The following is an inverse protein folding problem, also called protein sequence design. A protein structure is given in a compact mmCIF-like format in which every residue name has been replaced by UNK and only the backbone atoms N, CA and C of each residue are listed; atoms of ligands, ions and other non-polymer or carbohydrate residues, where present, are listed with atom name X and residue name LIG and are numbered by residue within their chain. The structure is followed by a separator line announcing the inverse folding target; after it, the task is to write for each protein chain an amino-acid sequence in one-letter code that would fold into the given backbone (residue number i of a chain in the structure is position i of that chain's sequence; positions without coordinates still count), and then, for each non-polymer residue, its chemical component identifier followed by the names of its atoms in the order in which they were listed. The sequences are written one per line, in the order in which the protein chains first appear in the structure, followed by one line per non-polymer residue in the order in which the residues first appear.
data_IF_686014416339
#
_entry.id   IF_686014416339
#
_cell.length_a   1.000
_cell.length_b   1.000
_cell.length_c   1.000
_cell.angle_alpha   90.00
_cell.angle_beta   90.00
_cell.angle_gamma   90.00
#
_symmetry.space_group_name_H-M   'P 1'
#
loop_
_entity.id
_entity.type
_entity.pdbx_description
1 polymer ?
#
# COMPACT_ATOMS: atom_id res chain seq x y z
N UNK A 1 -12.14 14.10 -7.32
CA UNK A 1 -13.64 13.82 -8.09
C UNK A 1 -13.16 15.01 -9.30
N UNK A 2 -13.51 14.48 -10.35
CA UNK A 2 -13.88 15.66 -11.18
C UNK A 2 -12.45 15.27 -12.34
N UNK A 3 -11.28 14.75 -11.64
CA UNK A 3 -10.04 14.61 -12.54
C UNK A 3 -9.85 12.95 -13.19
N UNK A 4 -10.50 12.85 -14.69
CA UNK A 4 -10.34 12.20 -15.10
C UNK A 4 -8.76 11.45 -15.47
N UNK A 5 -7.70 11.74 -15.27
CA UNK A 5 -6.24 11.69 -15.50
C UNK A 5 -6.03 10.94 -13.92
N UNK A 6 -7.15 11.04 -12.84
CA UNK A 6 -6.25 10.49 -11.71
C UNK A 6 -7.31 9.42 -11.56
N UNK A 7 -6.39 7.99 -11.18
CA UNK A 7 -7.56 7.38 -10.31
C UNK A 7 -6.94 6.89 -9.34
N UNK A 8 -7.83 6.43 -8.45
CA UNK A 8 -7.36 6.10 -6.85
C UNK A 8 -7.69 5.28 -6.93
N UNK A 9 -7.01 4.23 -5.90
CA UNK A 9 -6.79 3.09 -5.61
C UNK A 9 -6.86 2.96 -3.57
N UNK A 10 -7.88 2.17 -3.12
CA UNK A 10 -7.60 1.82 -1.94
C UNK A 10 -8.31 0.41 -1.45
N UNK A 11 -7.13 0.03 -0.48
CA UNK A 11 -7.30 -1.45 0.04
C UNK A 11 -7.53 -1.26 1.38
N UNK A 12 -8.35 -0.97 2.29
CA UNK A 12 -8.49 -0.89 3.73
C UNK A 12 -9.52 -1.82 4.57
N UNK A 13 -9.60 -1.95 5.91
CA UNK A 13 -10.83 -2.75 6.65
C UNK A 13 -11.88 -1.73 6.32
N UNK A 14 -12.94 -2.30 6.44
CA UNK A 14 -13.96 -2.23 5.77
C UNK A 14 -14.57 -0.96 6.40
N UNK A 15 -14.56 -1.22 8.11
CA UNK A 15 -14.86 -0.45 9.22
C UNK A 15 -14.43 0.33 9.78
N UNK A 16 -13.18 0.49 8.85
CA UNK A 16 -12.18 1.90 9.62
C UNK A 16 -12.18 2.85 9.26
N UNK A 17 -12.02 3.74 9.96
CA UNK A 17 -12.40 5.34 10.18
C UNK A 17 -11.66 5.85 8.84
N UNK A 18 -12.43 7.46 8.53
CA UNK A 18 -13.76 7.52 9.09
C UNK A 18 -14.73 6.67 8.41
N UNK A 19 -15.71 6.56 9.35
CA UNK A 19 -17.09 6.16 8.52
C UNK A 19 -17.55 6.29 7.30
N UNK A 20 -17.69 7.80 7.16
CA UNK A 20 -17.88 7.53 5.88
C UNK A 20 -16.84 8.07 5.23
N UNK A 21 -16.22 7.36 3.86
CA UNK A 21 -14.68 6.74 3.35
C UNK A 21 -14.86 7.69 1.92
N UNK A 22 -14.29 8.56 1.59
CA UNK A 22 -13.97 9.14 0.58
C UNK A 22 -14.17 7.98 -0.63
N UNK A 23 -14.65 8.05 -1.96
CA UNK A 23 -14.70 7.24 -2.91
C UNK A 23 -14.03 7.37 -3.83
N UNK A 24 -12.99 6.49 -4.31
CA UNK A 24 -11.84 5.76 -4.43
C UNK A 24 -12.60 5.83 -6.27
N UNK A 25 -11.38 5.74 -7.41
CA UNK A 25 -11.70 4.65 -8.66
C UNK A 25 -11.81 3.41 -7.95
N UNK A 26 -11.60 3.13 -7.65
CA UNK A 26 -11.48 1.35 -6.73
C UNK A 26 -11.04 1.29 -5.13
N UNK A 27 -12.64 1.04 -4.68
CA UNK A 27 -12.57 1.03 -3.15
C UNK A 27 -12.35 -1.01 -2.38
N UNK A 28 -11.42 -1.05 -2.17
CA UNK A 28 -11.30 -2.82 -1.92
C UNK A 28 -11.10 -2.79 -0.17
N UNK A 29 -12.63 -2.94 0.38
CA UNK A 29 -12.76 -3.09 1.80
C UNK A 29 -12.58 -4.46 2.30
N UNK A 30 -11.75 -4.89 2.79
CA UNK A 30 -11.17 -6.07 3.96
C UNK A 30 -12.00 -6.29 4.97
N UNK A 31 -12.32 -7.44 5.54
CA UNK A 31 -12.56 -7.87 6.78
C UNK A 31 -11.66 -7.50 7.90
N UNK A 32 -12.31 -7.05 9.20
CA UNK A 32 -11.53 -6.86 10.38
C UNK A 32 -10.24 -8.40 10.55
N UNK A 33 -9.51 -8.08 11.16
CA UNK A 33 -8.48 -9.15 11.25
C UNK A 33 -7.81 -9.53 10.02
N UNK A 34 -8.59 -9.24 8.95
CA UNK A 34 -7.32 -9.85 7.52
C UNK A 34 -5.98 -9.99 7.86
N UNK A 35 -5.47 -10.92 7.89
CA UNK A 35 -3.74 -11.85 7.87
C UNK A 35 -3.02 -11.46 6.33
N UNK A 36 -1.86 -11.81 5.90
CA UNK A 36 -1.25 -11.51 5.28
C UNK A 36 -1.58 -12.26 3.69
N UNK A 37 -1.82 -13.92 3.96
CA UNK A 37 -1.99 -14.39 2.57
C UNK A 37 -3.48 -13.44 1.69
N UNK A 38 -4.62 -13.49 2.83
CA UNK A 38 -5.45 -13.05 1.98
C UNK A 38 -5.31 -11.38 1.69
N UNK A 39 -4.45 -10.69 2.58
CA UNK A 39 -4.64 -9.80 2.10
C UNK A 39 -3.36 -8.91 0.57
N UNK A 40 -2.50 -10.09 0.50
CA UNK A 40 -1.81 -9.79 -0.25
C UNK A 40 -2.44 -10.85 -1.56
N UNK A 41 -3.30 -11.21 -1.65
CA UNK A 41 -4.27 -11.90 -2.62
C UNK A 41 -4.81 -11.50 -3.49
N UNK A 42 -5.63 -10.54 -2.28
CA UNK A 42 -6.88 -9.19 -2.33
C UNK A 42 -5.88 -8.52 -3.33
N UNK A 43 -4.88 -7.98 -2.81
CA UNK A 43 -4.26 -6.67 -3.32
C UNK A 43 -3.61 -6.98 -5.35
N UNK A 44 -3.31 -8.01 -5.26
CA UNK A 44 -3.01 -8.91 -6.73
C UNK A 44 -4.21 -8.74 -7.55
N UNK A 45 -5.01 -9.49 -7.12
CA UNK A 45 -6.28 -9.62 -8.10
C UNK A 45 -6.82 -8.75 -8.38
N UNK A 46 -6.72 -7.50 -7.10
CA UNK A 46 -7.58 -6.22 -7.70
C UNK A 46 -7.09 -5.09 -8.02
N UNK A 47 -5.68 -5.02 -7.45
CA UNK A 47 -4.55 -4.01 -8.07
C UNK A 47 -3.96 -3.73 -9.72
N UNK A 48 -3.94 -5.38 -10.05
CA UNK A 48 -3.03 -5.64 -11.54
C UNK A 48 -4.21 -5.67 -12.20
N UNK A 49 -5.51 -5.84 -12.84
CA UNK A 49 -6.53 -4.97 -13.31
C UNK A 49 -6.79 -3.90 -13.76
N UNK A 50 -6.82 -3.17 -12.28
CA UNK A 50 -6.84 -1.75 -12.58
C UNK A 50 -5.49 -1.10 -13.00
N UNK A 51 -4.16 -1.42 -12.78
CA UNK A 51 -3.16 -1.08 -13.22
C UNK A 51 -2.90 -1.07 -14.90
N UNK A 52 -3.72 -2.08 -15.50
CA UNK A 52 -3.71 -2.62 -16.98
C UNK A 52 -4.83 -1.69 -17.64
N UNK A 53 -5.86 -1.30 -17.02
CA UNK A 53 -6.99 -0.49 -17.36
C UNK A 53 -6.36 1.26 -17.36
N UNK A 54 -5.71 1.53 -16.31
CA UNK A 54 -5.68 2.97 -16.01
C UNK A 54 -4.47 3.25 -16.71
N UNK A 55 -3.26 2.13 -17.24
CA UNK A 55 -1.83 2.39 -17.60
C UNK A 55 -1.56 3.78 -17.13
N UNK A 56 -1.14 3.67 -15.80
CA UNK A 56 -0.74 5.31 -15.34
C UNK A 56 1.29 4.86 -15.15
N UNK A 57 1.18 6.29 -15.71
CA UNK A 57 2.87 7.12 -16.08
C UNK A 57 3.48 7.08 -14.62
N UNK A 58 2.36 7.29 -13.28
CA UNK A 58 3.00 7.93 -12.29
C UNK A 58 2.47 7.08 -11.03
N UNK A 59 2.84 6.23 -10.25
CA UNK A 59 2.23 5.91 -8.78
C UNK A 59 2.87 6.69 -7.69
N UNK A 60 1.75 7.66 -7.19
CA UNK A 60 1.68 7.95 -6.23
C UNK A 60 1.14 7.03 -4.75
N UNK A 61 2.27 6.24 -4.03
CA UNK A 61 1.85 4.67 -2.97
C UNK A 61 1.89 5.49 -1.46
N UNK A 62 0.76 5.74 -1.08
CA UNK A 62 0.65 5.84 0.65
C UNK A 62 1.26 4.79 1.50
N UNK A 63 2.46 4.79 1.73
CA UNK A 63 2.75 3.68 2.62
C UNK A 63 2.65 3.73 3.79
N UNK A 64 1.17 2.83 4.43
CA UNK A 64 1.15 3.10 5.56
C UNK A 64 1.57 1.48 6.39
N UNK A 65 1.33 1.79 7.53
CA UNK A 65 2.00 0.65 8.34
C UNK A 65 1.16 0.65 9.31
N UNK A 66 -0.35 0.63 9.64
CA UNK A 66 -1.30 0.50 10.03
C UNK A 66 -2.20 -0.60 10.22
N UNK A 67 -2.07 -1.61 8.82
CA UNK A 67 -2.61 -2.81 8.47
C UNK A 67 -2.46 -3.54 9.70
N UNK A 68 -0.73 -3.31 9.96
CA UNK A 68 0.13 -4.39 11.30
C UNK A 68 -1.55 -4.68 12.05
N UNK A 69 -0.92 -5.99 12.57
CA UNK A 69 -2.14 -6.45 14.19
C UNK A 69 -1.51 -5.81 15.22
N UNK A 70 -2.51 -5.10 15.70
CA UNK A 70 -2.30 -4.58 16.98
C UNK A 70 -2.33 -2.87 16.81
N UNK A 71 -2.19 -2.50 15.53
CA UNK A 71 -2.05 -1.21 15.56
C UNK A 71 -3.39 -0.66 16.57
N UNK A 72 -3.47 1.01 17.00
CA UNK A 72 -4.61 1.27 17.57
C UNK A 72 -5.87 2.07 16.72
N UNK A 73 -5.91 2.33 15.15
CA UNK A 73 -6.64 2.62 13.90
C UNK A 73 -6.57 1.96 13.35
N UNK A 74 -5.97 1.33 12.98
CA UNK A 74 -5.60 0.03 11.91
C UNK A 74 -7.07 -1.36 13.02
N UNK A 75 -7.23 -2.10 11.72
CA UNK A 75 -7.74 -3.39 12.04
C UNK A 75 -7.71 -4.34 11.69
N UNK A 76 -6.81 -4.04 10.90
CA UNK A 76 -6.05 -5.64 9.37
C UNK A 76 -5.28 -6.13 10.81
N UNK A 77 -5.10 -7.44 10.15
CA UNK A 77 -4.08 -8.88 11.06
C UNK A 77 -2.60 -9.12 10.31
N UNK A 78 -2.74 -7.90 9.95
CA UNK A 78 -0.84 -8.15 8.87
C UNK A 78 0.18 -8.58 10.21
N UNK A 79 1.13 -9.42 9.60
CA UNK A 79 2.66 -9.38 10.36
C UNK A 79 3.45 -8.38 9.80
N UNK A 80 4.24 -8.29 10.87
CA UNK A 80 5.90 -7.79 10.18
C UNK A 80 6.09 -8.25 8.47
N UNK A 81 6.17 -9.60 8.64
CA UNK A 81 6.40 -10.21 6.92
C UNK A 81 6.08 -9.47 5.87
N UNK A 82 4.06 -9.53 6.42
CA UNK A 82 2.74 -8.96 5.58
C UNK A 82 3.24 -7.91 5.46
N UNK A 83 3.40 -6.91 5.77
CA UNK A 83 4.01 -5.61 5.41
C UNK A 83 4.23 -5.29 4.90
N UNK A 84 6.31 -6.01 4.92
CA UNK A 84 6.90 -5.93 4.28
C UNK A 84 7.46 -6.80 3.01
N UNK A 85 6.16 -8.03 2.79
CA UNK A 85 5.78 -8.68 1.27
C UNK A 85 5.18 -7.79 0.60
N UNK A 86 4.44 -7.20 0.82
CA UNK A 86 3.21 -5.98 0.78
C UNK A 86 4.26 -5.21 -0.02
N UNK A 87 5.18 -4.55 0.80
CA UNK A 87 5.84 -3.29 -0.30
C UNK A 87 6.79 -3.72 -1.11
N UNK A 88 7.38 -5.05 -0.58
CA UNK A 88 8.24 -5.74 -1.85
C UNK A 88 7.48 -6.00 -3.34
N UNK A 89 6.07 -6.43 -2.81
CA UNK A 89 5.40 -6.66 -4.64
C UNK A 89 4.96 -5.67 -4.94
N UNK A 90 5.00 -4.56 -3.86
CA UNK A 90 4.15 -3.22 -5.07
C UNK A 90 5.17 -2.81 -5.43
N UNK A 91 6.51 -2.59 -5.07
CA UNK A 91 7.52 -2.01 -5.43
C UNK A 91 7.82 -2.91 -6.65
N UNK A 92 7.94 -4.26 -6.66
CA UNK A 92 8.35 -5.35 -8.18
C UNK A 92 7.67 -4.69 -9.43
N UNK A 93 6.29 -4.60 -8.57
CA UNK A 93 4.94 -4.90 -9.53
C UNK A 93 5.49 -3.43 -10.85
N UNK A 94 5.15 -2.44 -10.08
CA UNK A 94 5.62 -1.38 -10.86
C UNK A 94 6.87 -1.42 -11.81
N UNK A 95 8.32 -1.56 -10.96
CA UNK A 95 9.25 -1.44 -11.24
C UNK A 95 9.34 -2.90 -13.23
N UNK A 96 8.49 -3.97 -12.87
CA UNK A 96 8.41 -4.61 -13.73
C UNK A 96 8.23 -4.39 -14.99
N UNK A 97 6.68 -3.39 -14.62
CA UNK A 97 6.70 -2.41 -15.73
C UNK A 97 7.31 -1.30 -15.70
N UNK A 98 8.11 -0.74 -15.37
CA UNK A 98 8.47 -0.28 -15.94
C UNK A 98 7.53 1.51 -15.54
N UNK A 99 7.02 1.71 -14.72
CA UNK A 99 6.21 2.48 -13.98
C UNK A 99 6.71 3.48 -12.92
N UNK A 100 6.95 4.60 -12.97
CA UNK A 100 7.48 5.04 -11.58
C UNK A 100 6.58 5.23 -10.72
N UNK A 101 7.38 5.08 -9.67
CA UNK A 101 6.65 5.22 -7.83
C UNK A 101 7.43 6.04 -7.02
N UNK A 102 6.30 6.88 -6.78
CA UNK A 102 7.00 7.53 -5.57
C UNK A 102 6.01 7.44 -4.14
N UNK A 103 6.69 7.11 -2.82
CA UNK A 103 5.94 7.27 -1.91
C UNK A 103 6.10 8.10 -1.04
N UNK A 104 5.27 8.12 -0.40
CA UNK A 104 5.23 8.93 1.02
C UNK A 104 4.64 8.21 2.50
N UNK A 105 4.71 8.91 3.59
CA UNK A 105 4.17 7.27 4.45
C UNK A 105 2.87 7.81 4.42
N UNK A 106 2.60 6.88 5.00
CA UNK A 106 0.85 6.63 5.84
C UNK A 106 0.59 6.86 6.74
N UNK A 107 -0.78 6.40 7.50
CA UNK A 107 -0.65 5.93 8.90
C UNK A 107 -0.15 5.01 9.67
N UNK A 108 -0.22 4.94 10.91
CA UNK A 108 0.95 4.15 11.60
C UNK A 108 0.34 4.61 13.18
N UNK A 109 -0.23 4.04 14.10
CA UNK A 109 -0.87 4.51 15.22
C UNK A 109 -0.30 4.00 16.51
N UNK A 110 0.76 2.89 17.06
CA UNK A 110 1.10 2.33 17.55
C UNK A 110 1.55 3.65 18.88
N UNK A 111 1.38 2.84 20.11
CA UNK A 111 1.99 3.89 21.49
C UNK A 111 3.86 3.92 21.69
N UNK A 112 4.54 2.43 20.57
CA UNK A 112 5.69 2.86 20.64
C UNK A 112 6.30 3.58 19.26
N UNK A 113 6.74 5.37 19.32
CA UNK A 113 6.99 5.90 18.17
C UNK A 113 8.16 5.67 17.56
N UNK A 114 9.19 4.33 18.54
CA UNK A 114 10.17 3.96 18.07
C UNK A 114 9.74 2.88 16.74
N UNK A 115 9.22 2.08 17.65
CA UNK A 115 8.33 0.95 16.77
C UNK A 115 7.57 1.23 16.03
N UNK A 116 6.95 2.09 15.38
CA UNK A 116 5.92 2.66 14.29
C UNK A 116 7.38 3.36 13.33
N UNK A 117 8.12 4.07 13.74
CA UNK A 117 9.41 4.46 12.89
C UNK A 117 9.82 3.64 12.15
N UNK A 118 10.27 2.72 12.80
CA UNK A 118 11.04 1.05 12.26
C UNK A 118 10.22 0.35 11.27
N UNK A 119 9.08 0.34 11.11
CA UNK A 119 7.85 0.19 10.37
C UNK A 119 8.18 0.93 9.18
N UNK A 120 8.27 2.49 9.65
CA UNK A 120 8.19 2.74 8.30
C UNK A 120 9.50 2.88 7.33
N UNK A 121 10.70 3.04 7.71
CA UNK A 121 11.81 2.70 7.75
C UNK A 121 12.09 1.15 7.14
N UNK A 122 11.68 0.65 7.32
CA UNK A 122 11.53 -0.45 6.87
C UNK A 122 10.84 -1.09 5.76
N UNK A 123 9.65 -0.13 5.65
CA UNK A 123 8.85 0.02 4.50
C UNK A 123 9.78 1.05 3.05
N UNK A 124 10.09 2.28 3.63
CA UNK A 124 11.45 2.77 2.86
C UNK A 124 12.54 2.08 2.17
N UNK A 125 12.70 1.16 2.89
CA UNK A 125 14.33 0.23 2.51
C UNK A 125 13.05 -0.66 1.16
N UNK A 126 12.66 -1.25 1.98
CA UNK A 126 11.74 -2.17 1.00
C UNK A 126 11.29 -1.86 -0.37
N UNK A 127 11.04 -0.27 -0.73
CA UNK A 127 10.80 0.19 -1.41
C UNK A 127 12.03 0.83 -2.41
N UNK A 128 12.45 1.01 -1.61
CA UNK A 128 14.35 1.64 -2.30
C UNK A 128 14.98 0.33 -3.22
N UNK A 129 14.61 -0.70 -2.29
CA UNK A 129 15.53 -1.98 -2.73
C UNK A 129 15.40 -2.33 -4.27
N UNK A 130 13.56 -2.49 -4.68
CA UNK A 130 13.27 -2.45 -6.18
C UNK A 130 13.88 -1.34 -6.99
N UNK A 131 13.50 0.22 -6.50
CA UNK A 131 14.02 1.32 -7.54
C UNK A 131 15.69 1.23 -7.59
N UNK A 132 16.59 0.65 -6.97
CA UNK A 132 18.01 0.84 -7.14
C UNK A 132 18.06 -0.30 -8.76
N UNK A 133 17.56 -1.48 -8.75
CA UNK A 133 17.91 -2.49 -9.51
C UNK A 133 17.31 -1.83 -11.32
N UNK A 134 16.73 -0.77 -10.95
CA UNK A 134 16.25 -0.11 -12.17
C UNK A 134 17.75 0.96 -12.81
N UNK A 135 18.35 0.66 -13.51
CA UNK A 135 19.38 2.06 -13.33
C UNK A 135 18.59 3.31 -14.12
N UNK A 136 18.77 4.32 -13.58
CA UNK A 136 18.59 6.05 -13.74
C UNK A 136 18.83 6.08 -15.01
N UNK A 137 17.87 5.88 -15.97
CA UNK A 137 17.89 6.50 -17.31
C UNK A 137 18.05 8.02 -17.32
N UNK A 138 19.18 8.43 -17.27
CA UNK A 138 19.61 9.62 -17.80
C UNK A 138 19.16 10.25 -19.01
#
# INVERSE_FOLDING_TARGET
AGRPEIATYSIHAAKNFPARKAQSTLDVPLADGTGDAEYLETLATTLLPLIDHVAPDLVLYQAGVDPLAGDRLGRLGLSYAGLEARDRWIAETFAGRSIALASALGGGYGLDALEVSRRHVASILALGQAATKQPLQA
#
